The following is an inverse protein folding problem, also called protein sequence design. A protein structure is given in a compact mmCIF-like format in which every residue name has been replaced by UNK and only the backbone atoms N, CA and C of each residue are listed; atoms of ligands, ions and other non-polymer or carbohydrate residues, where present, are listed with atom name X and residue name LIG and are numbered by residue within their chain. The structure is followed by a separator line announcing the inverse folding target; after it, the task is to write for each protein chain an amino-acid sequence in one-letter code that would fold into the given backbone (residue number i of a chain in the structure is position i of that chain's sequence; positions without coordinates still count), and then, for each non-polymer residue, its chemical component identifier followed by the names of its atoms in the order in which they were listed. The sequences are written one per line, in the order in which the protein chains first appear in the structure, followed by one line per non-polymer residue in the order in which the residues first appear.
data_IF_397949183240
#
_entry.id   IF_397949183240
#
_cell.length_a   1.000
_cell.length_b   1.000
_cell.length_c   1.000
_cell.angle_alpha   90.00
_cell.angle_beta   90.00
_cell.angle_gamma   90.00
#
_symmetry.space_group_name_H-M   'P 1'
#
loop_
_entity.id
_entity.type
_entity.pdbx_description
1 polymer ?
#
# COMPACT_ATOMS: atom_id res chain seq x y z
N UNK A 1 -34.61 13.53 -25.90
CA UNK A 1 -33.44 12.20 -25.54
C UNK A 1 -32.13 12.79 -25.61
N UNK A 2 -31.12 12.21 -24.28
CA UNK A 2 -30.45 12.63 -23.60
C UNK A 2 -29.31 13.06 -24.33
N UNK A 3 -28.60 13.79 -24.94
CA UNK A 3 -27.10 13.84 -25.49
C UNK A 3 -25.97 13.64 -24.45
N UNK A 4 -26.71 14.63 -23.49
CA UNK A 4 -25.83 14.96 -21.97
C UNK A 4 -25.49 13.20 -22.02
N UNK A 5 -26.01 11.98 -21.68
CA UNK A 5 -25.89 11.00 -21.06
C UNK A 5 -24.37 10.39 -21.70
N UNK A 6 -24.29 10.30 -22.94
CA UNK A 6 -23.12 9.68 -23.26
C UNK A 6 -21.62 10.32 -23.27
N UNK A 7 -21.43 11.53 -23.22
CA UNK A 7 -20.69 12.43 -22.70
C UNK A 7 -20.35 12.18 -21.50
N UNK A 8 -21.46 11.99 -20.71
CA UNK A 8 -21.00 11.93 -19.01
C UNK A 8 -20.42 10.70 -18.99
N UNK A 9 -21.00 9.59 -19.52
CA UNK A 9 -21.06 7.99 -19.34
C UNK A 9 -19.14 7.83 -19.26
N UNK A 10 -18.71 8.73 -20.80
CA UNK A 10 -17.58 8.61 -21.15
C UNK A 10 -16.49 9.14 -20.52
N UNK A 11 -17.16 10.36 -19.56
CA UNK A 11 -16.41 10.94 -18.45
C UNK A 11 -16.22 10.49 -17.49
N UNK A 12 -17.28 9.66 -16.94
CA UNK A 12 -17.09 9.02 -15.53
C UNK A 12 -16.47 7.73 -15.94
N UNK A 13 -16.25 6.77 -17.19
CA UNK A 13 -15.39 5.83 -17.57
C UNK A 13 -14.26 6.27 -17.54
N UNK A 14 -13.29 7.41 -18.51
CA UNK A 14 -12.37 7.69 -18.65
C UNK A 14 -11.81 8.11 -16.85
N UNK A 15 -12.59 8.70 -15.66
CA UNK A 15 -11.85 8.78 -14.84
C UNK A 15 -11.64 7.68 -13.79
N UNK A 16 -12.50 7.00 -13.92
CA UNK A 16 -12.45 5.70 -13.83
C UNK A 16 -11.00 4.50 -13.84
N UNK A 17 -10.94 4.59 -14.86
CA UNK A 17 -9.63 4.10 -15.28
C UNK A 17 -8.62 5.13 -15.89
N UNK A 18 -8.30 5.69 -15.43
CA UNK A 18 -7.19 6.94 -14.62
C UNK A 18 -6.90 6.59 -13.61
N UNK A 19 -7.85 6.24 -12.30
CA UNK A 19 -7.98 6.44 -11.14
C UNK A 19 -7.66 4.85 -10.88
N UNK A 20 -7.93 3.77 -11.48
CA UNK A 20 -7.15 2.16 -11.71
C UNK A 20 -5.74 2.55 -12.17
N UNK A 21 -5.27 3.04 -13.32
CA UNK A 21 -4.20 3.28 -13.96
C UNK A 21 -3.38 3.95 -12.85
N UNK A 22 -4.12 4.80 -12.41
CA UNK A 22 -2.89 5.90 -10.96
C UNK A 22 -2.39 4.58 -9.75
N UNK A 23 -3.62 3.87 -9.62
CA UNK A 23 -3.64 2.83 -8.69
C UNK A 23 -2.20 1.93 -8.81
N UNK A 24 -2.40 1.45 -9.72
CA UNK A 24 -1.49 0.41 -9.90
C UNK A 24 -0.17 0.57 -10.30
N UNK A 25 0.30 2.05 -10.97
CA UNK A 25 1.53 2.36 -10.82
C UNK A 25 1.99 2.64 -9.83
N UNK A 26 0.79 3.42 -8.73
CA UNK A 26 1.68 3.36 -7.30
C UNK A 26 2.32 2.45 -7.15
N UNK A 27 1.19 1.14 -6.96
CA UNK A 27 1.72 -0.09 -6.37
C UNK A 27 2.66 -0.79 -6.75
N UNK A 28 2.99 -0.84 -8.06
CA UNK A 28 4.34 -1.05 -9.06
C UNK A 28 5.68 -0.16 -8.06
N UNK A 29 5.47 0.95 -8.34
CA UNK A 29 6.47 1.99 -7.62
C UNK A 29 6.80 1.86 -6.33
N UNK A 30 5.53 1.65 -5.36
CA UNK A 30 5.87 1.12 -3.71
C UNK A 30 6.50 -0.05 -3.93
N UNK A 31 5.97 -1.24 -4.52
CA UNK A 31 6.67 -2.69 -5.15
C UNK A 31 8.22 -2.43 -5.38
N UNK A 32 8.65 -1.54 -6.36
CA UNK A 32 10.02 -1.43 -6.55
C UNK A 32 10.88 -0.45 -5.84
N UNK A 33 10.28 0.00 -5.33
CA UNK A 33 11.27 1.56 -4.23
C UNK A 33 11.29 0.33 -3.02
N UNK A 34 10.34 -0.76 -2.31
CA UNK A 34 10.44 -1.08 -1.15
C UNK A 34 12.05 -2.11 -1.49
N UNK A 35 11.12 -2.93 -2.59
CA UNK A 35 12.33 -3.93 -3.42
C UNK A 35 14.22 -3.20 -3.08
N UNK A 36 14.02 -2.40 -3.85
CA UNK A 36 14.92 -1.73 -3.72
C UNK A 36 16.08 -1.17 -2.23
N UNK A 37 14.75 -0.59 -1.44
CA UNK A 37 15.53 -0.44 -0.15
C UNK A 37 16.08 -1.79 0.26
N UNK A 38 15.29 -2.93 0.76
CA UNK A 38 15.93 -4.18 1.09
C UNK A 38 16.98 -4.51 0.38
N UNK A 39 17.05 -4.28 -0.67
CA UNK A 39 18.29 -5.20 -1.48
C UNK A 39 19.84 -4.02 -1.28
N UNK A 40 19.02 -2.53 -0.97
CA UNK A 40 20.50 -1.97 -0.06
C UNK A 40 20.50 -1.90 0.99
N UNK A 41 19.98 -2.79 1.79
CA UNK A 41 20.47 -2.93 3.08
C UNK A 41 20.56 -4.67 3.81
N UNK A 42 21.00 -5.11 3.32
CA UNK A 42 21.48 -6.46 3.13
C UNK A 42 22.14 -6.74 4.86
N UNK A 43 22.26 -6.13 5.12
CA UNK A 43 22.72 -6.24 6.42
C UNK A 43 21.64 -5.66 7.86
N UNK A 44 20.76 -5.15 7.46
CA UNK A 44 19.97 -5.17 8.20
C UNK A 44 19.37 -6.43 9.21
N UNK A 45 19.32 -6.20 10.73
CA UNK A 45 19.28 -7.07 11.94
C UNK A 45 17.78 -7.30 12.16
N UNK A 46 17.10 -8.02 11.44
CA UNK A 46 15.75 -8.03 12.11
C UNK A 46 15.22 -9.26 13.16
N UNK A 47 14.61 -8.61 14.29
CA UNK A 47 14.85 -9.21 15.12
C UNK A 47 13.62 -10.26 14.99
N UNK A 48 14.26 -11.63 15.36
CA UNK A 48 13.32 -12.79 15.02
C UNK A 48 12.08 -13.16 15.15
N UNK A 49 11.71 -12.35 16.78
CA UNK A 49 10.26 -12.18 17.54
C UNK A 49 9.39 -11.69 16.64
N UNK A 50 10.14 -10.14 15.78
CA UNK A 50 9.29 -9.49 15.07
C UNK A 50 8.69 -10.34 13.70
N UNK A 51 9.82 -11.47 13.48
CA UNK A 51 9.72 -11.92 11.58
C UNK A 51 8.63 -12.84 12.07
N UNK A 52 8.79 -13.89 13.38
CA UNK A 52 8.04 -15.12 13.98
C UNK A 52 5.79 -14.41 13.59
N UNK A 53 6.61 -13.20 14.95
CA UNK A 53 4.92 -12.52 15.25
C UNK A 53 4.16 -12.25 13.50
N UNK A 54 5.30 -11.56 13.10
CA UNK A 54 3.97 -11.39 11.02
C UNK A 54 3.97 -12.42 10.84
N UNK A 55 4.67 -13.47 10.47
CA UNK A 55 4.49 -15.29 10.04
C UNK A 55 3.35 -15.83 10.14
N UNK A 56 3.34 -15.73 11.95
CA UNK A 56 1.48 -16.18 12.26
C UNK A 56 0.42 -15.23 12.38
N UNK A 57 0.92 -13.97 12.07
CA UNK A 57 -0.40 -12.95 11.54
C UNK A 57 -0.31 -13.48 9.84
N UNK A 58 0.39 -13.39 9.30
CA UNK A 58 0.27 -13.83 8.20
C UNK A 58 -0.80 -15.57 7.96
N UNK A 59 -0.08 -16.27 8.78
CA UNK A 59 -0.67 -17.70 8.48
C UNK A 59 -2.54 -17.48 8.61
N UNK A 60 -2.65 -16.92 9.78
CA UNK A 60 -4.27 -16.88 10.15
C UNK A 60 -4.79 -16.51 9.35
N UNK A 61 -4.37 -15.05 8.68
CA UNK A 61 -5.00 -14.47 7.36
C UNK A 61 -5.59 -14.97 6.80
N UNK A 62 -4.24 -16.21 6.39
CA UNK A 62 -4.55 -16.68 5.33
C UNK A 62 -5.34 -18.21 6.02
N UNK A 63 -5.96 -18.49 6.45
CA UNK A 63 -6.43 -19.40 7.25
C UNK A 63 -6.17 -21.03 7.49
N UNK A 64 -4.71 -20.18 7.17
CA UNK A 64 -3.67 -21.96 7.47
C UNK A 64 -3.59 -22.26 9.15
N UNK A 65 -4.28 -23.41 9.16
CA UNK A 65 -4.83 -24.35 10.62
C UNK A 65 -3.92 -25.05 10.78
N UNK A 66 -2.66 -25.10 10.72
CA UNK A 66 -1.64 -26.04 11.06
C UNK A 66 -1.02 -25.17 11.93
N UNK A 67 -0.40 -25.87 12.77
CA UNK A 67 0.17 -25.05 13.99
C UNK A 67 1.81 -24.19 13.59
N UNK A 68 2.72 -25.29 12.92
CA UNK A 68 3.26 -24.96 11.86
C UNK A 68 3.27 -24.00 10.37
N UNK A 69 2.30 -23.83 10.10
CA UNK A 69 1.95 -22.99 8.98
C UNK A 69 2.19 -21.88 9.17
N UNK A 70 2.87 -20.99 9.97
CA UNK A 70 4.02 -19.97 9.97
C UNK A 70 4.94 -19.93 9.13
N UNK A 71 5.78 -20.88 9.34
CA UNK A 71 6.69 -21.74 8.48
C UNK A 71 7.05 -21.39 7.27
N UNK A 72 6.25 -21.35 6.29
CA UNK A 72 5.94 -20.99 4.88
C UNK A 72 5.78 -19.49 4.49
N UNK A 73 5.57 -18.58 5.92
CA UNK A 73 5.11 -17.25 6.00
C UNK A 73 6.82 -16.76 6.16
N UNK A 74 7.18 -17.26 6.94
CA UNK A 74 9.08 -16.66 7.45
C UNK A 74 9.59 -15.45 6.39
N UNK A 75 9.71 -16.20 5.26
CA UNK A 75 10.76 -15.36 4.40
C UNK A 75 9.81 -14.19 4.11
N UNK A 76 8.59 -14.08 3.73
CA UNK A 76 7.51 -13.34 3.36
C UNK A 76 7.70 -12.60 4.69
N UNK A 77 7.36 -12.67 5.66
CA UNK A 77 7.56 -11.50 6.68
C UNK A 77 8.48 -11.34 6.99
N UNK A 78 9.46 -11.71 6.99
CA UNK A 78 10.90 -11.07 6.95
C UNK A 78 11.50 -9.91 6.30
N UNK A 79 10.51 -9.81 4.81
CA UNK A 79 10.49 -8.58 4.50
C UNK A 79 9.68 -7.40 4.76
N UNK A 80 8.22 -8.35 4.79
CA UNK A 80 7.69 -6.92 5.38
C UNK A 80 7.98 -6.63 6.76
N UNK A 81 8.48 -7.25 7.72
CA UNK A 81 9.02 -6.08 9.18
C UNK A 81 10.58 -5.54 8.67
N UNK A 82 11.54 -5.72 7.45
CA UNK A 82 12.50 -5.05 6.97
C UNK A 82 12.03 -4.11 7.01
N UNK A 83 10.99 -4.07 5.57
CA UNK A 83 10.62 -2.71 4.59
C UNK A 83 9.97 -1.82 5.75
N UNK A 84 8.89 -2.34 6.75
CA UNK A 84 8.84 -1.37 7.65
C UNK A 84 9.76 -0.94 8.88
N UNK A 85 10.57 -1.62 8.69
CA UNK A 85 11.28 -0.76 10.03
C UNK A 85 12.44 0.47 9.25
N UNK A 86 13.01 -0.34 7.86
CA UNK A 86 13.47 0.74 6.70
C UNK A 86 12.79 2.01 6.42
N UNK A 87 11.00 2.28 6.35
CA UNK A 87 10.18 2.98 6.26
C UNK A 87 10.12 3.85 7.25
N UNK A 88 10.26 3.47 8.66
CA UNK A 88 9.95 4.29 9.78
C UNK A 88 11.61 5.25 10.42
N UNK A 89 12.57 4.52 9.71
CA UNK A 89 14.00 5.02 10.06
C UNK A 89 13.72 6.39 8.59
N UNK A 90 13.73 5.73 7.81
CA UNK A 90 13.38 7.35 6.56
C UNK A 90 12.77 8.02 7.28
N UNK A 91 11.38 8.13 7.66
CA UNK A 91 10.27 8.43 8.18
C UNK A 91 11.04 9.45 9.23
N UNK A 92 11.75 8.95 10.16
CA UNK A 92 12.15 9.70 11.18
C UNK A 92 13.48 10.83 10.72
N UNK A 93 14.38 10.17 10.12
CA UNK A 93 15.50 10.63 9.55
C UNK A 93 15.31 12.06 9.01
N UNK A 94 14.01 11.61 7.82
CA UNK A 94 13.63 12.96 7.14
C UNK A 94 12.80 14.00 7.70
N UNK A 95 12.28 13.72 8.15
CA UNK A 95 11.23 14.49 9.26
C UNK A 95 10.12 14.47 8.91
N UNK A 96 9.79 13.11 7.60
CA UNK A 96 8.45 12.77 7.29
C UNK A 96 7.21 12.36 7.92
N UNK A 97 6.56 13.48 8.35
CA UNK A 97 5.30 13.42 9.48
C UNK A 97 3.76 12.81 8.37
N UNK A 98 3.21 12.57 9.40
CA UNK A 98 1.87 11.95 8.87
C UNK A 98 1.36 12.69 8.16
N UNK A 99 0.40 12.51 7.44
CA UNK A 99 -0.37 13.95 6.71
C UNK A 99 -1.98 13.20 7.36
N UNK A 100 -2.67 13.99 7.98
CA UNK A 100 -3.63 13.99 8.62
C UNK A 100 -5.42 14.17 7.48
N UNK A 101 -4.56 15.04 6.72
CA UNK A 101 -5.34 14.87 5.44
C UNK A 101 -5.54 13.69 4.42
N UNK A 102 -4.31 13.79 3.91
CA UNK A 102 -4.05 11.96 3.42
C UNK A 102 -4.88 10.80 4.06
N UNK A 103 -4.92 10.70 5.62
CA UNK A 103 -5.19 9.52 6.04
C UNK A 103 -6.82 9.98 6.08
N UNK A 104 -7.42 10.88 5.93
CA UNK A 104 -9.16 11.57 5.99
C UNK A 104 -9.41 11.12 4.68
N UNK A 105 -8.26 11.50 3.69
CA UNK A 105 -9.23 11.58 1.91
C UNK A 105 -8.68 9.79 1.49
N UNK A 106 -8.17 8.74 2.33
CA UNK A 106 -7.79 7.84 1.78
C UNK A 106 -8.59 6.91 2.62
N UNK A 107 -9.53 7.59 3.83
CA UNK A 107 -10.61 6.65 4.53
C UNK A 107 -12.03 7.26 3.89
N UNK A 108 -12.01 8.01 3.37
CA UNK A 108 -13.03 8.38 2.36
C UNK A 108 -12.87 7.48 0.91
N UNK A 109 -11.90 7.83 0.68
CA UNK A 109 -11.74 7.00 -0.52
C UNK A 109 -12.17 5.22 -0.21
N UNK A 110 -11.59 5.14 0.97
CA UNK A 110 -12.14 3.06 1.27
C UNK A 110 -13.67 3.65 1.55
N UNK A 111 -14.04 4.51 2.20
CA UNK A 111 -15.38 4.48 2.56
C UNK A 111 -16.78 4.75 1.47
N UNK A 112 -16.72 4.96 0.36
CA UNK A 112 -16.90 5.77 -0.86
C UNK A 112 -17.26 4.32 -1.37
N UNK A 113 -16.83 2.80 -1.23
CA UNK A 113 -16.53 1.60 -2.20
C UNK A 113 -18.27 0.87 -1.04
N UNK A 114 -18.28 1.34 -0.16
CA UNK A 114 -19.40 0.52 0.70
C UNK A 114 -20.80 1.27 0.28
N UNK A 115 -21.88 0.07 0.51
CA UNK A 115 -23.23 1.28 0.54
C UNK A 115 -23.16 2.01 1.58
N UNK A 116 -22.63 2.00 3.18
CA UNK A 116 -22.79 2.91 4.42
C UNK A 116 -21.64 3.11 4.45
N UNK A 117 -21.11 4.41 3.66
CA UNK A 117 -19.78 5.37 4.03
C UNK A 117 -19.47 5.52 5.50
N UNK A 118 -21.03 6.24 6.09
CA UNK A 118 -20.51 6.54 7.72
C UNK A 118 -20.19 5.51 8.59
N UNK A 119 -21.09 3.78 8.36
CA UNK A 119 -20.16 3.37 9.14
C UNK A 119 -19.30 2.80 9.05
N UNK A 120 -18.87 2.74 7.95
CA UNK A 120 -16.98 2.28 7.85
C UNK A 120 -16.02 3.63 8.47
N UNK A 121 -16.07 4.94 8.45
CA UNK A 121 -15.84 5.53 8.86
C UNK A 121 -15.75 5.80 10.52
N UNK A 122 -16.99 5.38 10.87
CA UNK A 122 -17.42 5.01 12.49
C UNK A 122 -16.78 3.78 12.96
N UNK A 123 -16.31 3.09 12.46
CA UNK A 123 -15.51 1.16 12.21
C UNK A 123 -14.15 1.67 12.46
N UNK A 124 -13.58 2.53 11.81
CA UNK A 124 -12.69 3.03 11.84
C UNK A 124 -12.01 4.13 13.00
N UNK A 125 -12.90 4.87 13.12
CA UNK A 125 -12.74 5.47 14.61
C UNK A 125 -12.85 4.87 15.42
N UNK A 126 -13.43 4.04 15.76
CA UNK A 126 -13.63 3.13 17.08
C UNK A 126 -12.68 2.18 17.00
N UNK A 127 -11.78 1.36 16.13
CA UNK A 127 -11.02 0.30 16.35
C UNK A 127 -9.78 1.16 15.80
N UNK A 128 -8.80 1.46 16.91
CA UNK A 128 -7.52 2.04 16.99
C UNK A 128 -6.55 0.80 16.00
N UNK A 129 -7.09 -0.37 15.69
CA UNK A 129 -6.27 -1.22 14.61
C UNK A 129 -6.16 -1.17 13.40
N UNK A 130 -7.24 -0.74 12.89
CA UNK A 130 -7.72 -0.19 11.50
C UNK A 130 -7.50 1.05 11.36
N UNK A 131 -7.44 1.71 12.33
CA UNK A 131 -7.10 3.14 12.38
C UNK A 131 -5.09 3.41 11.95
N UNK A 132 -4.65 2.89 12.73
CA UNK A 132 -3.25 2.31 12.96
C UNK A 132 -2.78 1.73 11.96
N UNK A 133 -3.65 0.84 11.21
CA UNK A 133 -2.96 0.04 9.84
C UNK A 133 -3.38 1.50 8.57
N UNK A 134 -4.46 1.78 8.58
CA UNK A 134 -4.18 2.88 7.66
C UNK A 134 -3.32 4.28 7.67
N UNK A 135 -3.34 4.48 9.14
CA UNK A 135 -2.13 5.55 9.19
C UNK A 135 -0.51 5.04 8.38
N UNK A 136 -0.44 4.08 8.49
CA UNK A 136 1.26 3.26 8.58
C UNK A 136 0.63 3.00 6.99
N UNK A 137 -0.22 2.77 6.28
CA UNK A 137 -0.59 2.84 4.73
C UNK A 137 0.10 4.48 4.02
N UNK A 138 -0.45 5.00 4.97
CA UNK A 138 -0.39 6.07 4.68
C UNK A 138 1.04 7.23 4.69
N UNK A 139 1.50 6.70 5.97
CA UNK A 139 2.98 7.04 6.47
C UNK A 139 4.07 6.38 5.02
N UNK A 140 3.82 5.14 5.19
CA UNK A 140 4.45 4.24 3.64
C UNK A 140 4.47 5.00 2.26
N UNK A 141 3.46 5.18 1.86
CA UNK A 141 3.32 5.90 0.52
C UNK A 141 3.79 7.01 0.69
N UNK A 142 3.75 8.28 1.61
CA UNK A 142 4.68 9.07 1.53
C UNK A 142 5.85 9.40 1.59
N UNK A 143 6.76 7.83 2.07
CA UNK A 143 7.87 7.65 2.33
C UNK A 143 8.46 7.13 1.04
N UNK A 144 7.72 6.55 0.13
CA UNK A 144 7.58 6.35 -0.94
C UNK A 144 7.99 6.98 -2.26
N UNK A 145 6.82 8.32 -1.80
CA UNK A 145 6.75 9.22 -2.78
C UNK A 145 8.03 9.92 -2.40
N UNK A 146 8.36 10.02 -1.18
CA UNK A 146 9.82 11.24 -0.99
C UNK A 146 10.59 10.57 -1.63
N UNK A 147 11.63 9.09 -1.11
CA UNK A 147 12.17 8.23 -2.39
C UNK A 147 11.89 8.71 -3.65
N UNK A 148 11.02 8.35 -4.08
CA UNK A 148 10.71 8.52 -5.85
C UNK A 148 11.26 9.91 -6.11
N UNK A 149 11.18 10.98 -5.53
CA UNK A 149 11.28 12.07 -5.56
C UNK A 149 12.46 12.88 -5.76
N UNK A 150 13.45 11.98 -4.64
CA UNK A 150 15.05 12.02 -4.60
C UNK A 150 15.81 11.12 -5.49
N UNK A 151 15.61 9.95 -5.86
CA UNK A 151 15.61 9.15 -7.02
C UNK A 151 16.17 9.85 -8.01
N UNK A 152 17.04 8.84 -8.99
CA UNK A 152 17.19 8.84 -10.17
C UNK A 152 15.94 8.11 -10.87
N UNK A 153 15.56 8.89 -11.75
CA UNK A 153 14.38 8.17 -12.48
C UNK A 153 14.89 7.68 -13.76
N UNK A 154 14.14 6.51 -13.78
CA UNK A 154 14.43 5.67 -15.36
C UNK A 154 12.75 5.85 -16.36
N UNK A 155 12.47 6.55 -17.04
CA UNK A 155 11.36 6.23 -17.73
C UNK A 155 10.86 4.81 -18.32
N UNK A 156 9.42 4.05 -17.93
CA UNK A 156 9.55 2.99 -19.34
C UNK A 156 8.15 3.22 -19.93
N UNK A 157 7.93 3.51 -20.81
CA UNK A 157 6.86 3.58 -22.09
C UNK A 157 6.25 2.31 -22.30
N UNK A 158 5.17 1.85 -21.29
CA UNK A 158 4.27 0.47 -21.03
C UNK A 158 2.91 0.87 -21.55
N UNK A 159 2.50 -0.30 -22.74
CA UNK A 159 0.98 -0.10 -22.70
C UNK A 159 0.28 0.00 -22.05
N UNK A 160 -1.27 0.05 -21.98
CA UNK A 160 -2.15 0.11 -20.54
C UNK A 160 -2.54 -1.48 -20.36
N UNK A 161 -2.12 -2.55 -21.08
CA UNK A 161 -2.31 -3.90 -21.05
C UNK A 161 -0.96 -4.40 -20.39
N UNK A 162 0.29 -3.83 -20.66
CA UNK A 162 1.11 -4.38 -19.68
C UNK A 162 1.42 -3.64 -18.11
N UNK A 163 0.70 -2.50 -18.18
CA UNK A 163 0.76 -1.63 -16.63
C UNK A 163 -0.54 -3.13 -15.97
N UNK A 164 -1.57 -3.32 -16.53
CA UNK A 164 -2.83 -3.43 -15.70
C UNK A 164 -2.81 -5.42 -15.93
N UNK A 165 -1.45 -5.65 -16.61
CA UNK A 165 -1.58 -7.11 -16.26
C UNK A 165 0.08 -7.35 -16.33
N UNK A 166 0.45 -7.49 -15.01
CA UNK A 166 1.87 -7.44 -15.37
C UNK A 166 2.06 -9.55 -14.96
N UNK A 167 2.84 -9.80 -16.19
CA UNK A 167 3.15 -11.20 -15.78
C UNK A 167 2.52 -12.31 -16.75
N UNK A 168 1.63 -11.70 -18.40
CA UNK A 168 1.17 -12.40 -19.06
C UNK A 168 1.66 -11.97 -20.62
#
# INVERSE_FOLDING_TARGET
MREGGLEKFREDVRANLERELKGVLMARLKAGVIEKLIDAHPELDVPQTMIENEARQLARQSNAQADDAFVGFLATARRRVSAGLLIAELSRQNSIRLDSKRVSESLATIASTYEEPEKVVELYTRDPQLMNALQNRVIEDQVVEWIAEHAKHSEQKLSFNEVMRPGV
#
